data_IF_301755086212
#
_entry.id   IF_301755086212
#
_cell.length_a   1.000
_cell.length_b   1.000
_cell.length_c   1.000
_cell.angle_alpha   90.00
_cell.angle_beta   90.00
_cell.angle_gamma   90.00
#
_symmetry.space_group_name_H-M   'P 1'
#
loop_
_entity.id
_entity.type
_entity.pdbx_description
1 polymer ?
#
# COMPACT_ATOMS: atom_id res chain seq x y z
N UNK A 1 2.84 -21.45 -2.22
CA UNK A 1 1.96 -20.35 -2.55
C UNK A 1 3.10 -18.92 -2.35
N UNK A 2 2.23 -17.63 -3.17
CA UNK A 2 3.07 -16.65 -3.28
C UNK A 2 2.30 -15.58 -2.49
N UNK A 3 2.73 -14.75 -1.17
CA UNK A 3 1.98 -14.07 -0.61
C UNK A 3 1.53 -12.78 -0.82
N UNK A 4 0.26 -12.06 -0.63
CA UNK A 4 -0.31 -10.93 -0.81
C UNK A 4 0.89 -9.99 -0.57
N UNK A 5 0.91 -8.49 -1.51
CA UNK A 5 1.79 -7.71 -1.44
C UNK A 5 1.47 -6.92 -0.41
N UNK A 6 2.43 -6.82 0.66
CA UNK A 6 2.89 -5.56 1.48
C UNK A 6 1.76 -4.24 1.33
N UNK A 7 2.03 -3.62 0.27
CA UNK A 7 0.68 -2.87 -0.32
C UNK A 7 -0.21 -2.97 -0.17
N UNK A 8 -0.88 -4.11 -0.82
CA UNK A 8 -2.21 -4.77 -0.68
C UNK A 8 -3.06 -4.56 0.20
N UNK A 9 -2.29 -5.26 1.62
CA UNK A 9 -2.54 -5.35 2.46
C UNK A 9 -2.59 -4.17 3.82
N UNK A 10 -1.79 -3.24 3.38
CA UNK A 10 -1.98 -1.59 3.87
C UNK A 10 -2.94 -1.29 3.39
N UNK A 11 -3.54 -1.01 2.20
CA UNK A 11 -4.68 -0.49 1.40
C UNK A 11 -5.63 -1.21 2.17
N UNK A 12 -6.03 -2.51 2.24
CA UNK A 12 -6.88 -3.13 2.65
C UNK A 12 -7.17 -3.67 4.47
N UNK A 13 -6.36 -2.58 5.19
CA UNK A 13 -6.41 -3.00 6.89
C UNK A 13 -5.64 -4.29 7.15
N UNK A 14 -5.46 -5.31 6.46
CA UNK A 14 -4.74 -6.27 6.66
C UNK A 14 -3.65 -6.40 7.59
N UNK A 15 -3.11 -5.67 8.81
CA UNK A 15 -2.53 -5.74 9.43
C UNK A 15 -1.60 -6.80 9.96
N UNK A 16 -2.43 -7.91 10.16
CA UNK A 16 -1.64 -8.86 10.81
C UNK A 16 -1.18 -9.71 10.00
N UNK A 17 -1.76 -10.10 8.61
CA UNK A 17 -1.17 -10.83 7.21
C UNK A 17 0.36 -9.84 6.95
N UNK A 18 -0.47 -8.40 6.99
CA UNK A 18 1.08 -7.67 6.60
C UNK A 18 2.57 -7.72 7.88
N UNK A 19 2.48 -8.14 9.21
CA UNK A 19 3.66 -8.15 9.91
C UNK A 19 4.48 -10.24 9.40
N UNK A 20 3.17 -10.41 8.77
CA UNK A 20 4.11 -12.37 8.60
C UNK A 20 4.38 -12.06 7.30
N UNK A 21 4.20 -11.08 6.41
CA UNK A 21 4.87 -11.41 5.17
C UNK A 21 6.08 -10.43 5.09
N UNK A 22 5.99 -9.24 6.37
CA UNK A 22 7.09 -8.28 6.37
C UNK A 22 8.15 -9.14 7.32
N UNK A 23 7.71 -9.91 8.05
CA UNK A 23 8.54 -10.73 9.06
C UNK A 23 9.60 -11.83 8.13
N UNK A 24 8.76 -12.54 7.55
CA UNK A 24 9.41 -13.19 6.46
C UNK A 24 10.01 -12.84 5.34
N UNK A 25 10.05 -11.74 4.90
CA UNK A 25 11.10 -11.10 4.60
C UNK A 25 11.78 -10.33 4.66
N UNK A 26 12.05 -9.99 5.98
CA UNK A 26 13.13 -9.43 6.83
C UNK A 26 13.86 -10.59 7.32
N UNK A 27 13.69 -11.90 7.27
CA UNK A 27 14.22 -13.24 7.81
C UNK A 27 14.82 -13.33 6.39
N UNK A 28 14.37 -13.85 5.26
CA UNK A 28 14.93 -13.57 4.09
C UNK A 28 16.05 -12.89 3.77
N UNK A 29 16.43 -11.50 4.25
CA UNK A 29 16.89 -10.44 3.98
C UNK A 29 17.95 -10.43 4.91
N UNK A 30 17.96 -11.22 5.77
CA UNK A 30 18.95 -10.92 7.02
C UNK A 30 19.13 -10.18 7.90
N UNK A 31 17.92 -9.30 7.88
CA UNK A 31 17.39 -8.22 9.17
C UNK A 31 17.61 -8.62 10.58
N UNK A 32 17.87 -7.75 11.37
CA UNK A 32 17.06 -8.17 12.86
C UNK A 32 16.41 -8.22 13.10
N UNK A 33 15.56 -9.18 13.00
CA UNK A 33 14.23 -9.32 13.79
C UNK A 33 13.47 -8.73 14.53
N UNK A 34 14.57 -8.02 15.94
CA UNK A 34 14.08 -7.08 16.98
C UNK A 34 13.50 -5.66 16.28
N UNK A 35 14.67 -5.12 15.61
CA UNK A 35 14.40 -4.11 14.78
C UNK A 35 13.61 -4.24 13.73
N UNK A 36 13.12 -5.20 13.15
CA UNK A 36 12.05 -5.45 12.08
C UNK A 36 10.65 -5.33 12.76
N UNK A 37 10.50 -6.16 13.80
CA UNK A 37 9.31 -5.91 14.62
C UNK A 37 9.26 -4.67 15.22
N UNK A 38 9.97 -3.81 15.33
CA UNK A 38 9.50 -2.36 16.31
C UNK A 38 9.54 -1.91 15.27
N UNK A 39 10.34 -1.34 13.94
CA UNK A 39 9.96 -0.81 12.52
C UNK A 39 8.65 -1.10 12.34
N UNK A 40 8.09 -2.48 11.80
CA UNK A 40 6.34 -2.72 11.74
C UNK A 40 5.66 -2.01 12.46
N UNK A 41 5.84 -2.12 13.71
CA UNK A 41 4.87 -1.83 14.36
C UNK A 41 4.38 -0.23 14.63
N UNK A 42 5.72 0.23 14.84
CA UNK A 42 5.79 1.85 14.80
C UNK A 42 5.37 2.31 13.41
N UNK A 43 5.43 1.64 12.30
CA UNK A 43 4.90 1.83 10.81
C UNK A 43 3.58 1.67 10.73
N UNK A 44 3.03 0.31 10.86
CA UNK A 44 1.32 0.24 11.87
C UNK A 44 1.10 1.61 12.34
N UNK A 45 1.36 1.74 13.52
CA UNK A 45 0.86 3.07 14.27
C UNK A 45 0.50 4.15 14.08
N UNK A 46 1.90 4.55 13.48
CA UNK A 46 1.74 5.89 12.56
C UNK A 46 1.40 6.17 11.22
N UNK A 47 0.31 4.79 10.82
CA UNK A 47 0.22 5.03 9.36
C UNK A 47 -1.40 5.88 9.59
N UNK A 48 -1.35 6.79 9.01
CA UNK A 48 -2.64 8.13 9.45
C UNK A 48 -3.33 6.98 8.86
N UNK A 49 -4.28 6.33 9.70
CA UNK A 49 -5.88 5.87 8.52
C UNK A 49 -6.01 6.55 7.34
N UNK A 50 -6.04 6.79 6.60
CA UNK A 50 -6.33 7.17 5.23
C UNK A 50 -7.73 6.89 5.46
N UNK A 51 -8.79 7.95 5.46
CA UNK A 51 -9.80 7.78 5.51
C UNK A 51 -10.47 8.02 4.03
N UNK A 52 -9.79 7.54 3.13
CA UNK A 52 -10.43 7.27 1.68
C UNK A 52 -11.98 6.97 2.07
N UNK A 53 -12.21 7.49 2.23
CA UNK A 53 -14.29 7.23 2.05
C UNK A 53 -13.76 6.02 0.68
N UNK A 54 -14.40 4.88 0.52
CA UNK A 54 -14.18 4.14 -0.41
C UNK A 54 -15.27 4.26 -1.35
N UNK A 55 -15.65 5.46 -2.59
CA UNK A 55 -16.51 5.97 -3.25
C UNK A 55 -16.82 4.80 -3.98
N UNK A 56 -17.86 4.72 -4.69
CA UNK A 56 -17.70 4.10 -6.17
C UNK A 56 -17.17 4.90 -6.78
N UNK A 57 -15.89 5.29 -6.93
CA UNK A 57 -14.96 5.55 -7.99
C UNK A 57 -14.94 4.98 -9.27
N UNK A 58 -15.70 5.73 -10.18
CA UNK A 58 -15.41 4.66 -11.68
C UNK A 58 -13.95 5.35 -12.49
N UNK A 59 -13.66 4.62 -13.57
CA UNK A 59 -13.09 4.80 -14.40
C UNK A 59 -12.99 6.49 -15.55
N UNK A 60 -14.36 6.79 -15.07
CA UNK A 60 -14.93 8.48 -15.75
C UNK A 60 -14.64 9.45 -14.57
N UNK A 61 -14.55 8.79 -13.41
CA UNK A 61 -14.01 10.20 -12.19
C UNK A 61 -12.51 10.88 -12.50
N UNK A 62 -11.39 9.89 -13.28
CA UNK A 62 -10.58 10.03 -13.59
C UNK A 62 -10.10 11.18 -14.76
N UNK A 63 -11.29 11.30 -15.51
CA UNK A 63 -11.73 12.32 -16.71
C UNK A 63 -12.35 13.73 -15.97
N UNK A 64 -13.21 13.40 -14.92
CA UNK A 64 -13.49 14.47 -13.62
C UNK A 64 -12.49 15.22 -13.20
N UNK A 65 -11.58 14.88 -13.07
CA UNK A 65 -11.03 15.53 -12.13
C UNK A 65 -9.90 15.95 -12.43
N UNK A 66 -9.65 17.48 -12.87
CA UNK A 66 -8.26 17.90 -13.87
C UNK A 66 -7.14 17.73 -13.30
N UNK A 67 -6.88 17.23 -12.24
CA UNK A 67 -5.43 16.89 -12.25
C UNK A 67 -5.02 15.72 -12.06
N UNK A 68 -6.14 14.68 -12.14
CA UNK A 68 -6.05 13.22 -12.38
C UNK A 68 -6.37 13.52 -13.98
N UNK A 69 -7.03 13.32 -14.87
CA UNK A 69 -7.29 14.10 -16.10
C UNK A 69 -5.49 14.16 -17.05
N UNK A 70 -4.96 14.96 -16.34
CA UNK A 70 -3.95 15.73 -17.24
C UNK A 70 -2.51 14.62 -16.82
N UNK A 71 -2.61 13.80 -15.46
CA UNK A 71 -1.98 12.73 -15.81
C UNK A 71 -2.14 11.65 -16.36
N UNK A 72 -3.74 10.81 -16.52
CA UNK A 72 -4.15 9.87 -17.66
C UNK A 72 -3.35 10.48 -18.55
N UNK A 73 -4.05 11.29 -18.93
CA UNK A 73 -3.20 11.60 -20.44
C UNK A 73 -2.26 11.29 -20.46
N UNK A 74 -1.06 11.95 -20.07
CA UNK A 74 0.54 11.61 -20.15
C UNK A 74 0.18 10.75 -20.50
N UNK A 75 0.04 10.00 -19.21
CA UNK A 75 0.58 7.95 -18.89
C UNK A 75 -0.06 8.02 -20.64
N UNK A 76 -1.09 8.10 -20.99
CA UNK A 76 -1.75 7.11 -21.85
C UNK A 76 -1.08 7.33 -23.52
N UNK A 77 -0.38 8.91 -23.54
CA UNK A 77 0.23 9.57 -24.66
C UNK A 77 1.52 9.15 -24.92
N UNK A 78 2.10 9.42 -23.70
CA UNK A 78 3.69 9.50 -23.40
C UNK A 78 4.44 7.90 -23.00
N UNK A 79 3.59 6.76 -22.66
CA UNK A 79 3.77 5.64 -22.42
C UNK A 79 3.78 4.63 -23.56
#
# INVERSE_FOLDING_TARGET
>A
VVPETPRWLITHRKFAELEQVLMNAAEKNGKDMKLAKAEIHNFINNHPQLDEKKGNETVLDLMRTPALRRNTINIYFCW
#
